data_IF_520126974072
#
_entry.id   IF_520126974072
#
_cell.length_a   1.000
_cell.length_b   1.000
_cell.length_c   1.000
_cell.angle_alpha   90.00
_cell.angle_beta   90.00
_cell.angle_gamma   90.00
#
_symmetry.space_group_name_H-M   'P 1'
#
loop_
_entity.id
_entity.type
_entity.pdbx_description
1 polymer ?
#
# COMPACT_ATOMS: atom_id res chain seq x y z
N UNK A 1 -18.36 -1.56 -31.59
CA UNK A 1 -18.78 -2.99 -31.72
C UNK A 1 -17.37 -3.53 -30.73
N UNK A 2 -17.44 -3.91 -29.52
CA UNK A 2 -16.03 -4.37 -29.14
C UNK A 2 -15.19 -5.77 -29.46
N UNK A 3 -14.34 -5.50 -30.24
CA UNK A 3 -13.65 -6.45 -30.67
C UNK A 3 -13.22 -7.31 -29.45
N UNK A 4 -14.02 -8.20 -28.96
CA UNK A 4 -13.41 -9.47 -27.99
C UNK A 4 -13.04 -10.35 -28.33
N UNK A 5 -11.28 -10.20 -29.00
CA UNK A 5 -10.78 -11.06 -29.84
C UNK A 5 -10.11 -12.03 -28.58
N UNK A 6 -11.14 -12.87 -28.32
CA UNK A 6 -10.74 -14.04 -27.62
C UNK A 6 -9.82 -15.00 -27.64
N UNK A 7 -8.86 -15.19 -26.74
CA UNK A 7 -7.85 -16.05 -26.85
C UNK A 7 -8.05 -17.27 -26.58
N UNK A 8 -7.46 -18.35 -27.33
CA UNK A 8 -7.97 -19.85 -27.84
C UNK A 8 -7.15 -20.33 -26.36
N UNK A 9 -7.66 -21.53 -26.00
CA UNK A 9 -7.45 -21.93 -24.67
C UNK A 9 -5.75 -22.69 -24.73
N UNK A 10 -5.19 -22.80 -25.97
CA UNK A 10 -4.27 -23.21 -25.98
C UNK A 10 -3.68 -22.22 -25.68
N UNK A 11 -2.81 -20.98 -26.18
CA UNK A 11 -2.66 -19.95 -25.64
C UNK A 11 -2.56 -19.51 -24.39
N UNK A 12 -3.82 -19.54 -23.90
CA UNK A 12 -3.79 -19.23 -22.06
C UNK A 12 -3.16 -20.18 -21.76
N UNK A 13 -3.69 -21.72 -21.85
CA UNK A 13 -2.43 -22.68 -21.17
C UNK A 13 -0.64 -22.55 -21.60
N UNK A 14 -0.58 -22.16 -22.11
CA UNK A 14 0.80 -22.05 -22.47
C UNK A 14 0.98 -20.25 -21.97
N UNK A 15 0.48 -19.53 -21.39
CA UNK A 15 0.70 -18.30 -20.80
C UNK A 15 0.55 -18.50 -19.30
N UNK A 16 0.59 -19.36 -18.47
CA UNK A 16 0.22 -19.64 -17.22
C UNK A 16 1.41 -19.04 -16.50
N UNK A 17 2.70 -19.75 -17.12
CA UNK A 17 3.65 -19.92 -16.52
C UNK A 17 4.23 -18.74 -16.49
N UNK A 18 4.46 -18.22 -17.38
CA UNK A 18 4.81 -16.46 -17.52
C UNK A 18 4.06 -15.70 -16.43
N UNK A 19 2.58 -15.71 -16.46
CA UNK A 19 1.69 -15.48 -15.32
C UNK A 19 1.67 -15.51 -14.22
N UNK A 20 2.11 -16.67 -13.66
CA UNK A 20 2.82 -17.40 -12.58
C UNK A 20 4.39 -16.27 -11.95
N UNK A 21 5.29 -16.26 -12.91
CA UNK A 21 6.25 -15.86 -12.44
C UNK A 21 6.53 -13.95 -12.58
N UNK A 22 5.14 -13.80 -13.07
CA UNK A 22 4.69 -12.45 -13.18
C UNK A 22 5.80 -11.24 -14.53
N UNK A 23 6.05 -12.67 -15.35
CA UNK A 23 6.59 -11.40 -16.39
C UNK A 23 5.80 -11.55 -17.65
N UNK A 24 4.83 -11.30 -16.96
CA UNK A 24 3.32 -11.09 -18.15
C UNK A 24 2.78 -9.63 -18.08
N UNK A 25 2.91 -9.05 -19.74
CA UNK A 25 2.56 -7.91 -19.64
C UNK A 25 0.98 -7.45 -19.47
N UNK A 26 0.46 -6.19 -18.90
CA UNK A 26 -0.53 -6.24 -17.79
C UNK A 26 -1.67 -6.12 -18.78
N UNK A 27 -1.71 -5.66 -20.28
CA UNK A 27 -2.80 -6.01 -21.32
C UNK A 27 -3.13 -7.21 -21.33
N UNK A 28 -2.11 -8.24 -21.63
CA UNK A 28 -2.01 -9.40 -21.90
C UNK A 28 -2.74 -10.23 -20.39
N UNK A 29 -2.63 -10.22 -18.99
CA UNK A 29 -3.20 -10.05 -18.02
C UNK A 29 -4.57 -10.26 -18.09
N UNK A 30 -4.77 -8.83 -18.39
CA UNK A 30 -6.63 -8.38 -18.61
C UNK A 30 -7.35 -9.45 -19.33
N UNK A 31 -6.52 -9.72 -20.78
CA UNK A 31 -7.32 -10.61 -21.35
C UNK A 31 -7.40 -12.02 -21.33
N UNK A 32 -6.12 -12.75 -20.49
CA UNK A 32 -6.31 -13.70 -19.85
C UNK A 32 -7.47 -14.05 -18.54
N UNK A 33 -7.60 -12.59 -18.10
CA UNK A 33 -8.73 -12.50 -17.02
C UNK A 33 -10.14 -12.83 -17.61
N UNK A 34 -10.57 -12.48 -18.59
CA UNK A 34 -11.52 -12.19 -19.30
C UNK A 34 -11.88 -13.45 -19.81
N UNK A 35 -10.89 -14.15 -20.25
CA UNK A 35 -10.85 -15.79 -20.95
C UNK A 35 -11.17 -16.89 -19.51
N UNK A 36 -10.56 -16.37 -18.40
CA UNK A 36 -11.36 -17.36 -17.25
C UNK A 36 -12.43 -17.05 -16.64
N UNK A 37 -13.02 -15.96 -17.04
CA UNK A 37 -14.81 -15.90 -16.27
C UNK A 37 -15.16 -16.56 -17.49
N UNK A 38 -15.12 -17.16 -18.95
CA UNK A 38 -16.01 -17.28 -19.54
C UNK A 38 -15.40 -19.03 -19.67
N UNK A 39 -14.57 -19.16 -19.58
CA UNK A 39 -13.64 -21.11 -19.78
C UNK A 39 -13.15 -21.68 -18.00
N UNK A 40 -14.41 -21.96 -17.59
CA UNK A 40 -14.31 -22.98 -16.36
C UNK A 40 -12.68 -23.66 -16.73
N UNK A 41 -12.86 -24.48 -17.40
CA UNK A 41 -11.66 -25.36 -17.76
C UNK A 41 -10.03 -25.02 -17.66
N UNK A 42 -9.97 -23.83 -18.06
CA UNK A 42 -8.85 -23.03 -17.76
C UNK A 42 -8.73 -22.34 -16.42
N UNK A 43 -9.88 -21.96 -15.74
CA UNK A 43 -9.68 -21.65 -14.68
C UNK A 43 -8.84 -22.54 -13.75
N UNK A 44 -9.87 -24.11 -13.60
CA UNK A 44 -9.21 -24.68 -12.88
C UNK A 44 -7.86 -25.26 -13.72
N UNK A 45 -7.10 -25.08 -14.34
CA UNK A 45 -6.09 -25.49 -14.97
C UNK A 45 -4.88 -24.44 -14.40
N UNK A 46 -5.33 -23.32 -13.97
CA UNK A 46 -4.49 -22.37 -13.33
C UNK A 46 -4.12 -22.13 -12.40
N UNK A 47 -5.52 -23.69 -11.36
CA UNK A 47 -5.07 -23.51 -10.07
C UNK A 47 -4.78 -24.60 -9.77
N UNK A 48 -4.28 -25.53 -10.59
CA UNK A 48 -3.26 -26.37 -10.85
C UNK A 48 -2.03 -26.09 -10.79
N UNK A 49 -1.78 -25.43 -11.73
CA UNK A 49 -0.75 -24.98 -11.62
C UNK A 49 -0.09 -23.76 -10.61
N UNK A 50 -1.08 -23.09 -9.97
CA UNK A 50 -0.62 -22.38 -9.00
C UNK A 50 -0.30 -23.52 -7.93
N UNK A 51 -1.09 -24.63 -7.66
CA UNK A 51 -0.46 -26.20 -6.30
C UNK A 51 0.68 -26.55 -6.60
N UNK A 52 0.79 -26.59 -8.18
CA UNK A 52 2.18 -27.21 -8.90
C UNK A 52 3.47 -26.20 -8.62
N UNK A 53 3.29 -24.96 -8.63
CA UNK A 53 4.23 -23.69 -8.63
C UNK A 53 4.69 -23.69 -7.27
N UNK A 54 3.49 -23.94 -5.79
CA UNK A 54 3.55 -23.37 -4.82
C UNK A 54 4.64 -25.21 -3.70
N UNK A 55 4.57 -26.24 -4.52
CA UNK A 55 4.77 -27.16 -4.62
C UNK A 55 6.39 -27.42 -4.96
N UNK A 56 6.87 -26.83 -5.69
CA UNK A 56 8.07 -26.56 -6.56
C UNK A 56 8.73 -25.71 -5.06
N UNK A 57 7.81 -24.77 -5.29
CA UNK A 57 8.58 -23.95 -3.95
C UNK A 57 9.19 -23.99 -2.87
N UNK A 58 8.66 -24.63 -2.37
CA UNK A 58 8.74 -25.13 -0.87
C UNK A 58 9.63 -26.64 -1.08
N UNK A 59 9.80 -27.32 -2.03
CA UNK A 59 10.44 -28.42 -2.11
C UNK A 59 11.95 -27.21 -2.20
N UNK A 60 12.25 -26.82 -3.28
CA UNK A 60 13.50 -25.71 -3.34
C UNK A 60 13.74 -25.01 -1.81
N UNK A 61 12.67 -24.32 -1.17
CA UNK A 61 12.92 -23.80 0.16
C UNK A 61 13.49 -24.94 1.30
N UNK A 62 12.69 -25.92 1.08
CA UNK A 62 13.69 -27.04 1.97
C UNK A 62 15.08 -27.81 1.91
N UNK A 63 15.29 -27.71 0.27
CA UNK A 63 16.66 -27.88 -0.30
C UNK A 63 17.84 -27.28 -0.07
N UNK A 64 17.07 -25.49 -0.44
CA UNK A 64 18.15 -24.48 -0.65
C UNK A 64 18.43 -23.84 0.53
N UNK A 65 18.94 -24.63 1.69
CA UNK A 65 18.73 -23.14 2.92
C UNK A 65 19.86 -22.20 2.68
N UNK A 66 19.96 -21.38 1.43
CA UNK A 66 20.91 -20.48 1.24
C UNK A 66 20.70 -19.35 2.54
N UNK A 67 21.73 -19.00 3.26
CA UNK A 67 21.56 -18.26 4.30
C UNK A 67 22.06 -16.26 3.48
N UNK A 68 21.20 -16.00 3.93
CA UNK A 68 20.79 -14.29 3.48
C UNK A 68 22.17 -13.82 3.52
N UNK A 69 23.00 -12.76 2.83
CA UNK A 69 24.31 -12.07 3.27
C UNK A 69 24.21 -11.45 4.45
N UNK A 70 24.76 -11.26 5.68
CA UNK A 70 25.16 -10.55 6.71
C UNK A 70 24.92 -9.05 6.31
N UNK A 71 25.12 -8.47 5.54
CA UNK A 71 24.91 -7.26 4.51
C UNK A 71 23.35 -6.59 4.71
N UNK A 72 22.85 -8.06 4.04
CA UNK A 72 21.65 -7.74 4.03
C UNK A 72 20.84 -7.33 5.11
N UNK A 73 21.12 -8.44 6.44
CA UNK A 73 20.48 -7.74 7.40
C UNK A 73 20.32 -6.74 7.98
N UNK A 74 22.25 -6.03 7.97
CA UNK A 74 22.36 -4.90 8.15
C UNK A 74 21.74 -4.11 8.18
N UNK A 75 21.29 -4.11 6.55
CA UNK A 75 20.72 -2.95 5.81
C UNK A 75 19.28 -2.68 6.40
N UNK A 76 18.34 -3.93 6.25
CA UNK A 76 17.05 -3.80 6.93
C UNK A 76 17.15 -3.63 8.63
N UNK A 77 17.87 -4.10 9.31
CA UNK A 77 18.25 -3.97 10.70
C UNK A 77 17.62 -2.12 10.60
N UNK A 78 19.10 -1.30 9.99
CA UNK A 78 18.81 -0.20 9.36
C UNK A 78 17.87 0.66 9.31
N UNK A 79 17.41 0.32 8.23
CA UNK A 79 16.54 0.78 7.21
C UNK A 79 14.93 0.49 8.41
N UNK A 80 14.83 -0.68 9.03
CA UNK A 80 13.36 -0.70 10.14
C UNK A 80 13.74 0.98 11.42
N UNK A 81 15.17 0.54 11.78
CA UNK A 81 15.53 1.37 12.67
C UNK A 81 15.37 2.75 12.61
N UNK A 82 15.73 3.08 11.14
CA UNK A 82 15.24 4.51 10.60
C UNK A 82 14.06 4.86 10.29
N UNK A 83 12.85 4.03 10.00
CA UNK A 83 11.57 4.11 9.93
C UNK A 83 11.20 4.29 11.26
N UNK A 84 11.71 3.38 12.15
CA UNK A 84 11.09 3.68 13.56
C UNK A 84 11.66 4.95 14.25
N UNK A 85 12.44 5.44 14.07
CA UNK A 85 13.25 6.41 14.59
C UNK A 85 12.52 8.00 13.83
N UNK A 86 12.08 7.49 12.79
CA UNK A 86 11.40 8.55 11.70
C UNK A 86 10.14 8.76 11.98
N UNK A 87 9.33 7.43 13.04
CA UNK A 87 7.79 7.19 13.14
C UNK A 87 7.38 7.80 14.21
N UNK A 88 8.71 8.25 15.42
CA UNK A 88 8.50 8.41 16.76
C UNK A 88 8.69 10.10 16.67
N UNK A 89 8.82 10.18 15.57
CA UNK A 89 8.54 11.54 15.65
C UNK A 89 7.43 12.36 14.48
N UNK A 90 6.38 11.48 14.60
CA UNK A 90 5.09 11.97 14.33
C UNK A 90 4.90 12.75 15.58
N UNK A 91 5.34 14.17 14.99
CA UNK A 91 4.52 15.73 15.81
C UNK A 91 2.97 15.76 15.30
N UNK A 92 2.37 15.34 16.20
CA UNK A 92 0.69 15.44 15.72
C UNK A 92 0.39 16.94 16.21
N UNK A 93 0.42 17.75 15.35
CA UNK A 93 0.20 19.32 15.70
C UNK A 93 -1.31 19.16 15.23
N UNK A 94 -1.86 19.71 16.20
CA UNK A 94 -3.52 20.31 15.87
C UNK A 94 -3.55 21.55 15.47
N UNK A 95 -3.99 21.78 14.16
CA UNK A 95 -4.14 23.36 13.66
C UNK A 95 -5.34 23.60 13.57
N UNK A 96 -6.15 24.39 14.76
CA UNK A 96 -7.60 25.35 14.27
C UNK A 96 -7.97 26.60 13.75
N UNK A 97 -8.55 27.05 12.76
CA UNK A 97 -8.26 28.16 11.79
C UNK A 97 -9.84 28.83 11.96
N UNK A 98 -10.40 29.39 12.75
CA UNK A 98 -11.79 30.25 12.54
C UNK A 98 -11.60 31.57 12.29
N UNK A 99 -12.64 31.70 11.09
CA UNK A 99 -12.78 33.71 10.66
C UNK A 99 -14.33 33.59 10.98
N UNK A 100 -14.41 34.52 12.04
CA UNK A 100 -15.67 34.77 12.44
C UNK A 100 -16.16 36.55 11.41
N UNK A 101 -17.12 36.49 10.72
CA UNK A 101 -17.16 37.78 9.87
C UNK A 101 -18.58 38.38 10.53
N UNK A 102 -18.98 39.41 10.62
CA UNK A 102 -19.72 39.85 11.56
C UNK A 102 -20.07 41.32 10.31
N UNK A 103 -21.40 41.33 9.74
CA UNK A 103 -22.03 42.35 9.39
C UNK A 103 -23.33 43.14 10.11
N UNK A 104 -23.31 44.20 10.26
CA UNK A 104 -24.55 45.08 10.79
C UNK A 104 -24.27 46.16 9.87
N UNK A 105 -25.71 46.26 9.70
CA UNK A 105 -26.64 47.58 8.89
C UNK A 105 -27.09 48.35 10.18
N UNK A 106 -26.60 49.73 9.86
CA UNK A 106 -27.11 50.91 10.64
C UNK A 106 -28.63 51.65 10.24
N UNK A 107 -29.50 51.97 11.45
CA UNK A 107 -30.48 52.90 10.98
C UNK A 107 -30.49 53.58 9.36
N UNK A 108 -29.47 53.58 8.99
CA UNK A 108 -29.35 55.31 7.92
C UNK A 108 -28.73 54.19 6.58
N UNK A 109 -28.53 52.47 6.82
CA UNK A 109 -28.79 51.88 5.72
C UNK A 109 -26.76 51.85 4.99
N UNK A 110 -25.79 52.30 6.20
CA UNK A 110 -24.57 51.99 6.22
C UNK A 110 -24.12 50.44 6.38
N UNK A 111 -23.46 49.92 5.93
CA UNK A 111 -22.81 48.26 6.09
C UNK A 111 -21.57 48.64 7.15
N UNK A 112 -21.46 48.20 8.35
CA UNK A 112 -20.26 48.16 9.30
C UNK A 112 -19.63 46.53 8.83
N UNK A 113 -18.81 46.40 8.49
CA UNK A 113 -18.27 45.13 8.40
C UNK A 113 -16.42 44.82 9.22
N UNK A 114 -16.87 43.80 10.41
CA UNK A 114 -16.29 43.29 11.11
C UNK A 114 -15.41 41.69 10.69
N UNK A 115 -14.33 41.76 10.40
CA UNK A 115 -13.77 40.21 10.60
C UNK A 115 -12.92 40.28 11.36
N UNK A 116 -12.55 39.37 12.18
CA UNK A 116 -12.02 38.75 13.08
C UNK A 116 -11.66 37.21 12.86
N UNK A 117 -9.92 36.98 12.60
CA UNK A 117 -9.11 35.94 12.16
C UNK A 117 -8.88 35.22 13.66
N UNK A 118 -9.09 34.24 14.18
CA UNK A 118 -8.40 33.32 15.18
C UNK A 118 -7.50 32.00 14.12
N UNK A 119 -6.43 32.10 15.24
CA UNK A 119 -5.35 30.67 15.42
C UNK A 119 -4.62 30.24 15.96
N UNK A 120 -5.36 29.29 16.22
CA UNK A 120 -5.18 28.51 17.17
C UNK A 120 -4.01 27.10 17.17
N UNK A 121 -2.53 26.99 17.11
CA UNK A 121 -1.86 25.75 17.05
C UNK A 121 -1.94 25.03 18.77
N UNK A 122 -1.94 23.95 19.07
CA UNK A 122 -1.72 23.20 19.94
C UNK A 122 -0.80 22.04 19.64
N UNK A 123 0.55 21.62 19.99
CA UNK A 123 1.62 20.74 19.94
C UNK A 123 1.45 19.79 21.24
N UNK A 124 1.37 18.62 21.26
CA UNK A 124 1.48 17.34 21.95
C UNK A 124 2.58 17.04 21.90
N UNK A 125 3.40 16.93 22.68
CA UNK A 125 5.08 16.03 22.80
C UNK A 125 4.55 14.51 23.82
N UNK A 126 4.69 13.44 23.17
CA UNK A 126 4.98 12.67 24.37
C UNK A 126 6.95 12.30 24.67
N UNK A 127 6.96 12.91 26.05
CA UNK A 127 7.86 12.38 26.90
C UNK A 127 8.38 10.85 26.48
N UNK A 128 9.44 10.29 26.46
CA UNK A 128 9.69 8.68 26.16
C UNK A 128 9.99 8.64 27.81
N UNK A 129 9.49 8.32 28.68
CA UNK A 129 9.99 7.88 29.91
C UNK A 129 10.32 6.68 29.99
N UNK A 130 11.81 6.56 29.50
CA UNK A 130 13.11 5.30 30.04
C UNK A 130 13.15 4.95 30.74
N UNK A 131 12.33 4.22 31.59
CA UNK A 131 12.56 3.04 32.30
C UNK A 131 13.44 2.06 31.49
N UNK A 132 14.90 2.40 31.76
CA UNK A 132 15.86 1.50 31.41
C UNK A 132 15.73 0.50 32.62
N UNK A 133 14.96 -0.95 32.59
CA UNK A 133 14.98 -2.20 33.30
C UNK A 133 16.20 -2.46 33.07
N UNK A 134 17.31 -2.12 33.74
CA UNK A 134 18.42 -3.13 33.80
C UNK A 134 18.14 -4.34 35.14
N UNK A 135 17.50 -5.12 34.72
CA UNK A 135 17.70 -5.98 35.73
C UNK A 135 18.25 -7.56 34.98
N UNK A 136 19.77 -7.57 35.65
CA UNK A 136 20.33 -8.79 35.85
C UNK A 136 20.11 -10.29 34.69
#
# INVERSE_FOLDING_TARGET
MSHNELIPCNQILNSFVLLLEGNTDLPMVHRIELHLLECPNCAAELTHERKMHALLQDVLRRTCCEVAPEQLHDSIYQQIHSQIMGSFTTEVKTEYTMTEISIEIDEFGNVEHREITIEHSEEIRYLNDGSQENEI
#
